data_IF_865939356488
#
_entry.id   IF_865939356488
#
_cell.length_a   1.000
_cell.length_b   1.000
_cell.length_c   1.000
_cell.angle_alpha   90.00
_cell.angle_beta   90.00
_cell.angle_gamma   90.00
#
_symmetry.space_group_name_H-M   'P 1'
#
loop_
_entity.id
_entity.type
_entity.pdbx_description
1 polymer ?
#
# COMPACT_ATOMS: atom_id res chain seq x y z
N UNK A 1 10.44 -3.92 -12.60
CA UNK A 1 9.12 -4.56 -11.53
C UNK A 1 8.38 -5.09 -12.66
N UNK A 2 7.74 -5.01 -13.52
CA UNK A 2 6.59 -5.23 -14.13
C UNK A 2 7.06 -6.68 -14.72
N UNK A 3 8.21 -6.90 -15.78
CA UNK A 3 8.59 -8.07 -15.85
C UNK A 3 9.15 -9.04 -15.01
N UNK A 4 9.46 -8.60 -13.66
CA UNK A 4 9.58 -9.57 -12.66
C UNK A 4 8.03 -10.34 -11.97
N UNK A 5 7.10 -9.42 -12.00
CA UNK A 5 6.11 -9.91 -11.71
C UNK A 5 5.10 -11.09 -12.94
N UNK A 6 5.83 -10.72 -14.02
CA UNK A 6 5.06 -11.55 -14.85
C UNK A 6 5.95 -12.79 -15.34
N UNK A 7 6.77 -12.96 -14.27
CA UNK A 7 7.80 -14.51 -13.84
C UNK A 7 6.60 -15.17 -13.31
N UNK A 8 5.30 -14.46 -12.65
CA UNK A 8 5.28 -15.42 -11.31
C UNK A 8 3.25 -15.16 -11.36
N UNK A 9 3.04 -14.03 -12.32
CA UNK A 9 1.57 -13.56 -12.17
C UNK A 9 1.01 -12.97 -13.14
N UNK A 10 0.17 -12.43 -13.70
CA UNK A 10 -0.62 -11.78 -14.67
C UNK A 10 -0.58 -10.41 -13.98
N UNK A 11 0.41 -9.70 -14.91
CA UNK A 11 0.71 -8.12 -14.90
C UNK A 11 -0.33 -7.25 -15.96
N UNK A 12 -0.25 -6.48 -15.31
CA UNK A 12 -1.56 -4.72 -16.23
C UNK A 12 -0.57 -3.77 -15.86
N UNK A 13 -0.66 -3.09 -17.33
CA UNK A 13 0.05 -1.81 -17.48
C UNK A 13 -1.05 -0.98 -17.88
N UNK A 14 -1.27 0.03 -17.47
CA UNK A 14 -2.41 1.20 -17.50
C UNK A 14 -1.42 2.52 -18.11
N UNK A 15 -2.29 2.81 -19.13
CA UNK A 15 -1.34 4.12 -20.03
C UNK A 15 -2.54 4.34 -20.87
N UNK A 16 -2.10 5.99 -20.96
CA UNK A 16 -3.17 7.01 -22.09
C UNK A 16 -2.69 6.41 -23.54
N UNK A 17 -3.54 6.81 -24.17
CA UNK A 17 -3.46 6.09 -25.62
C UNK A 17 -2.24 6.36 -26.34
N UNK A 18 -1.59 7.84 -26.41
CA UNK A 18 -0.43 8.46 -26.51
C UNK A 18 1.05 7.89 -25.56
N UNK A 19 1.21 7.06 -24.86
CA UNK A 19 2.44 6.67 -24.04
C UNK A 19 1.80 5.25 -24.13
N UNK A 20 1.17 4.36 -25.18
CA UNK A 20 0.93 2.92 -24.01
C UNK A 20 1.81 2.03 -25.31
N UNK A 21 1.92 2.43 -26.41
CA UNK A 21 2.80 1.86 -27.11
C UNK A 21 4.13 2.17 -27.22
N UNK A 22 4.63 3.15 -26.50
CA UNK A 22 5.95 3.20 -25.71
C UNK A 22 6.18 2.42 -24.89
N UNK A 23 5.28 2.43 -23.94
CA UNK A 23 5.09 1.23 -22.38
C UNK A 23 5.19 0.44 -22.48
N UNK A 24 4.56 -0.47 -23.79
CA UNK A 24 5.11 -1.96 -24.99
C UNK A 24 6.57 -1.78 -25.11
N UNK A 25 6.99 -0.93 -25.83
CA UNK A 25 8.10 -1.05 -25.92
C UNK A 25 9.32 -0.76 -25.04
N UNK A 26 9.14 -0.06 -24.08
CA UNK A 26 10.06 0.15 -23.10
C UNK A 26 10.10 -1.83 -22.38
N UNK A 27 8.83 -2.03 -21.87
CA UNK A 27 8.98 -3.58 -20.95
C UNK A 27 9.41 -4.43 -21.73
N UNK A 28 9.17 -4.84 -23.20
CA UNK A 28 9.62 -5.45 -24.00
C UNK A 28 11.32 -5.36 -24.34
N UNK A 29 12.15 -3.93 -24.66
CA UNK A 29 13.67 -3.94 -23.84
C UNK A 29 13.98 -3.93 -23.13
N UNK A 30 12.94 -3.78 -21.82
CA UNK A 30 13.79 -4.30 -20.47
C UNK A 30 13.75 -5.79 -20.14
N UNK A 31 12.80 -6.45 -20.76
CA UNK A 31 12.65 -7.83 -20.78
C UNK A 31 13.66 -8.73 -21.41
N UNK A 32 14.09 -8.70 -22.24
CA UNK A 32 15.10 -8.75 -23.73
C UNK A 32 16.59 -8.38 -22.89
N UNK A 33 16.70 -7.32 -22.62
CA UNK A 33 18.01 -6.81 -22.19
C UNK A 33 18.38 -7.72 -20.28
N UNK A 34 17.24 -7.89 -19.63
CA UNK A 34 17.80 -8.83 -18.34
C UNK A 34 16.98 -10.14 -18.34
N UNK A 35 16.94 -10.59 -19.67
CA UNK A 35 16.56 -12.09 -19.58
C UNK A 35 15.37 -12.44 -18.71
N UNK A 36 14.33 -11.68 -18.80
CA UNK A 36 13.22 -12.05 -18.08
C UNK A 36 12.42 -13.18 -18.60
N UNK A 37 11.79 -14.23 -18.02
CA UNK A 37 10.97 -14.59 -18.59
C UNK A 37 9.73 -14.24 -18.55
N UNK A 38 8.74 -14.72 -19.07
CA UNK A 38 7.45 -14.29 -19.49
C UNK A 38 6.40 -15.18 -19.47
N UNK A 39 5.88 -15.87 -18.12
CA UNK A 39 5.38 -17.11 -17.99
C UNK A 39 4.13 -16.48 -17.88
N UNK A 40 3.56 -15.41 -17.71
CA UNK A 40 1.77 -14.59 -17.82
C UNK A 40 2.41 -13.24 -18.80
N UNK A 41 1.22 -13.38 -19.57
CA UNK A 41 1.84 -12.06 -20.82
C UNK A 41 1.06 -10.80 -19.93
N UNK A 42 2.19 -9.89 -20.40
CA UNK A 42 2.12 -8.51 -19.94
C UNK A 42 0.50 -8.00 -20.48
N UNK A 43 -0.14 -7.35 -19.70
CA UNK A 43 -1.29 -6.91 -20.12
C UNK A 43 -1.56 -5.57 -20.25
N UNK A 44 -1.95 -4.77 -21.35
CA UNK A 44 -2.07 -3.60 -21.57
C UNK A 44 -3.60 -2.78 -21.76
N UNK A 45 -3.78 -2.18 -20.73
CA UNK A 45 -5.42 -1.43 -20.96
C UNK A 45 -5.38 0.14 -20.91
N UNK A 46 -5.84 0.93 -22.06
CA UNK A 46 -5.49 2.16 -22.31
C UNK A 46 -6.68 2.80 -21.11
N UNK A 47 -6.00 3.42 -20.55
CA UNK A 47 -6.76 4.53 -19.36
C UNK A 47 -6.17 5.62 -18.91
N UNK A 48 -6.70 6.82 -19.25
CA UNK A 48 -6.17 7.82 -18.25
C UNK A 48 -6.13 8.19 -16.92
N UNK A 49 -5.01 8.26 -16.13
CA UNK A 49 -5.02 8.69 -15.10
C UNK A 49 -4.29 9.76 -14.37
N UNK A 50 -4.37 10.25 -13.44
CA UNK A 50 -3.67 11.49 -12.85
C UNK A 50 -2.90 11.54 -12.43
N UNK A 51 -2.05 10.54 -11.80
CA UNK A 51 -1.24 10.01 -10.68
C UNK A 51 -0.97 8.38 -11.49
N UNK A 52 0.65 7.61 -11.06
CA UNK A 52 0.66 6.53 -11.07
C UNK A 52 0.83 5.33 -10.09
N UNK A 53 0.00 5.76 -8.87
CA UNK A 53 0.10 5.40 -7.55
C UNK A 53 -1.27 3.95 -7.76
N UNK A 54 -0.80 2.93 -8.33
CA UNK A 54 -2.13 1.90 -8.52
C UNK A 54 -2.47 1.16 -7.42
N UNK A 55 -1.60 1.57 -6.14
CA UNK A 55 -2.04 0.96 -5.02
C UNK A 55 -3.33 1.90 -4.28
N UNK A 56 -3.42 3.01 -4.87
CA UNK A 56 -3.82 3.73 -4.17
C UNK A 56 -5.52 3.85 -4.85
N UNK A 57 -5.31 4.25 -6.08
CA UNK A 57 -6.52 4.64 -7.15
C UNK A 57 -6.96 3.30 -7.84
N UNK A 58 -6.33 2.08 -7.81
CA UNK A 58 -7.04 0.42 -8.15
C UNK A 58 -7.72 0.37 -7.17
N UNK A 59 -8.72 -1.01 -7.76
CA UNK A 59 -9.60 -1.71 -6.83
C UNK A 59 -8.79 -2.52 -5.61
N UNK A 60 -9.23 -2.56 -5.17
CA UNK A 60 -9.01 -3.33 -3.27
C UNK A 60 -9.99 -4.49 -4.12
N UNK A 61 -9.05 -5.56 -3.79
CA UNK A 61 -10.05 -7.05 -4.29
C UNK A 61 -9.61 -8.05 -2.85
N UNK A 62 -10.98 -8.64 -3.05
CA UNK A 62 -11.78 -9.51 -1.91
C UNK A 62 -11.81 -10.64 -2.21
N UNK A 63 -12.10 -11.97 -2.06
CA UNK A 63 -12.30 -12.55 -1.96
C UNK A 63 -13.21 -13.42 -1.19
N UNK A 64 -13.91 -14.38 -1.54
CA UNK A 64 -15.23 -15.01 -0.61
C UNK A 64 -14.48 -16.23 -0.68
N UNK A 65 -15.31 -17.35 0.58
CA UNK A 65 -14.92 -18.56 0.96
C UNK A 65 -15.01 -19.24 -0.69
N UNK A 66 -15.86 -19.25 -1.39
CA UNK A 66 -15.91 -20.46 -2.87
C UNK A 66 -15.19 -20.06 -3.66
N UNK A 67 -13.98 -18.65 -3.31
CA UNK A 67 -13.06 -18.49 -4.28
C UNK A 67 -13.05 -17.07 -5.33
N UNK A 68 -14.69 -16.35 -5.10
CA UNK A 68 -14.91 -15.47 -5.79
C UNK A 68 -14.18 -14.76 -5.72
N UNK A 69 -13.83 -13.12 -6.73
CA UNK A 69 -13.22 -12.35 -6.73
C UNK A 69 -14.21 -10.97 -6.62
N UNK A 70 -13.91 -10.00 -6.14
CA UNK A 70 -14.59 -8.78 -6.65
C UNK A 70 -13.38 -7.73 -5.99
N UNK A 71 -13.91 -6.60 -6.93
CA UNK A 71 -12.93 -5.30 -6.33
C UNK A 71 -14.16 -4.23 -5.75
N UNK A 72 -12.86 -3.88 -4.96
CA UNK A 72 -13.51 -2.22 -3.92
C UNK A 72 -13.27 -1.24 -4.46
N UNK A 73 -14.19 -0.63 -5.05
CA UNK A 73 -13.75 0.84 -5.71
C UNK A 73 -13.80 1.70 -4.66
N UNK A 74 -13.17 2.17 -3.61
CA UNK A 74 -13.10 3.55 -3.09
C UNK A 74 -12.98 4.63 -3.26
N UNK A 75 -13.95 5.57 -2.85
CA UNK A 75 -13.45 7.04 -3.70
C UNK A 75 -12.03 7.67 -3.12
N UNK A 76 -11.24 8.11 -3.99
CA UNK A 76 -10.36 8.63 -3.95
C UNK A 76 -10.66 10.10 -4.02
N UNK A 77 -9.31 10.52 -3.64
CA UNK A 77 -9.65 12.14 -3.55
C UNK A 77 -8.05 12.78 -3.54
N UNK A 78 -7.17 12.29 -4.20
CA UNK A 78 -5.96 12.69 -3.75
C UNK A 78 -5.25 12.77 -2.05
N UNK A 79 -5.24 12.13 -1.69
CA UNK A 79 -4.75 11.78 0.22
C UNK A 79 -5.49 12.72 0.31
N UNK A 80 -6.01 13.63 0.38
CA UNK A 80 -6.77 14.79 1.22
C UNK A 80 -7.89 15.89 0.62
N UNK A 81 -7.87 15.46 0.01
CA UNK A 81 -8.98 16.64 -1.47
C UNK A 81 -9.03 17.80 -0.99
N UNK A 82 -9.83 18.70 -0.76
CA UNK A 82 -9.81 19.88 -0.89
C UNK A 82 -8.97 20.75 0.57
N UNK A 83 -8.96 19.54 1.38
CA UNK A 83 -7.89 20.15 2.69
C UNK A 83 -6.74 20.05 2.83
N UNK A 84 -5.73 18.97 1.90
CA UNK A 84 -4.99 18.58 2.13
C UNK A 84 -4.41 18.11 0.83
N UNK A 85 -4.71 17.41 0.35
CA UNK A 85 -4.81 16.72 -1.04
C UNK A 85 -3.62 17.23 -2.15
N UNK A 86 -2.86 16.37 -2.70
CA UNK A 86 -1.59 16.97 -3.54
C UNK A 86 -1.66 17.56 -4.46
N UNK A 87 -2.98 17.03 -5.57
CA UNK A 87 -3.60 17.90 -6.56
C UNK A 87 -5.43 18.31 -6.56
N UNK A 88 -5.30 19.19 -7.42
CA UNK A 88 -6.81 19.88 -7.24
C UNK A 88 -7.91 18.61 -8.39
N UNK A 89 -7.64 18.16 -9.22
CA UNK A 89 -8.52 17.43 -9.83
C UNK A 89 -8.22 15.88 -9.95
N UNK A 90 -8.85 15.34 -9.52
CA UNK A 90 -8.45 13.37 -8.95
C UNK A 90 -9.72 12.75 -9.93
N UNK A 91 -10.29 13.40 -10.64
CA UNK A 91 -11.47 12.70 -11.61
C UNK A 91 -11.10 11.56 -12.38
N UNK A 92 -10.03 11.20 -12.71
CA UNK A 92 -9.59 11.09 -13.55
C UNK A 92 -8.98 9.14 -12.76
N UNK A 93 -8.39 9.19 -11.46
CA UNK A 93 -8.07 8.46 -10.55
C UNK A 93 -8.81 7.94 -10.02
N UNK A 94 -9.70 8.94 -9.37
CA UNK A 94 -11.17 8.24 -8.82
C UNK A 94 -12.23 6.92 -9.61
N UNK A 95 -11.91 6.90 -10.94
CA UNK A 95 -12.50 5.93 -11.78
C UNK A 95 -11.90 4.73 -12.51
N UNK A 96 -10.51 4.76 -12.22
CA UNK A 96 -9.39 3.70 -12.27
C UNK A 96 -9.75 2.62 -11.96
N UNK A 97 -10.24 2.30 -10.52
CA UNK A 97 -10.77 1.11 -9.75
C UNK A 97 -12.19 0.37 -10.90
N UNK A 98 -12.66 1.13 -10.75
CA UNK A 98 -14.28 0.61 -11.31
C UNK A 98 -13.75 0.54 -13.29
N UNK A 99 -12.80 0.96 -13.47
CA UNK A 99 -12.99 1.05 -15.22
C UNK A 99 -11.78 -0.34 -15.38
N UNK A 100 -10.60 -0.36 -14.26
CA UNK A 100 -10.19 -1.54 -14.44
C UNK A 100 -10.69 -3.27 -14.17
N UNK A 101 -12.31 -3.07 -13.31
CA UNK A 101 -12.83 -3.93 -12.97
C UNK A 101 -13.85 -4.51 -14.42
N UNK A 102 -14.14 -3.19 -15.13
CA UNK A 102 -15.01 -3.05 -16.27
C UNK A 102 -14.03 -4.14 -17.36
N UNK A 103 -13.19 -3.56 -17.24
CA UNK A 103 -12.17 -3.92 -18.49
C UNK A 103 -11.64 -5.39 -18.26
N UNK A 104 -11.91 -5.71 -17.13
CA UNK A 104 -10.90 -7.05 -16.38
C UNK A 104 -12.38 -8.20 -16.31
N UNK A 105 -13.29 -7.66 -16.58
CA UNK A 105 -14.52 -8.58 -15.77
C UNK A 105 -14.40 -9.30 -14.35
N UNK A 106 -14.34 -7.95 -13.92
CA UNK A 106 -14.58 -8.69 -12.49
C UNK A 106 -15.94 -7.56 -11.99
N UNK A 107 -16.42 -8.30 -10.77
CA UNK A 107 -17.36 -7.26 -10.18
C UNK A 107 -17.19 -6.37 -9.15
N UNK A 108 -17.74 -5.61 -9.32
CA UNK A 108 -17.01 -4.40 -7.83
C UNK A 108 -18.16 -4.11 -7.13
N UNK A 109 -17.92 -3.60 -6.09
CA UNK A 109 -18.62 -3.02 -4.52
C UNK A 109 -18.10 -1.76 -5.03
N UNK A 110 -19.37 -0.54 -5.22
CA UNK A 110 -18.78 0.96 -5.30
C UNK A 110 -19.49 1.08 -3.63
N UNK A 111 -18.16 1.32 -2.85
CA UNK A 111 -18.13 1.68 -1.54
C UNK A 111 -17.77 3.53 -1.42
N UNK A 112 -18.50 4.41 -2.80
CA UNK A 112 -18.63 5.51 -2.88
C UNK A 112 -19.79 6.02 -1.90
N UNK A 113 -19.81 7.06 -0.95
CA UNK A 113 -18.45 8.45 -1.15
C UNK A 113 -17.62 8.11 0.14
N UNK A 114 -17.05 6.47 0.60
CA UNK A 114 -16.01 6.49 1.64
C UNK A 114 -14.97 6.67 1.23
N UNK A 115 -14.45 7.67 1.28
CA UNK A 115 -12.59 7.60 0.76
C UNK A 115 -11.64 6.68 1.33
N UNK A 116 -11.29 6.27 0.80
CA UNK A 116 -9.91 5.12 1.11
C UNK A 116 -9.09 4.94 0.21
N UNK A 117 -7.83 4.84 0.75
CA UNK A 117 -6.73 4.15 -0.59
C UNK A 117 -6.38 2.39 0.23
N UNK A 118 -5.42 2.12 -0.72
CA UNK A 118 -5.16 1.06 -0.87
C UNK A 118 -3.76 0.80 0.23
N UNK A 119 -3.34 1.60 0.66
CA UNK A 119 -2.16 1.95 1.25
C UNK A 119 -2.40 2.49 2.47
N UNK A 120 -3.32 2.43 2.99
CA UNK A 120 -4.02 3.12 4.37
C UNK A 120 -4.26 1.95 5.07
N UNK A 121 -4.73 0.81 4.30
CA UNK A 121 -4.83 -0.50 4.64
C UNK A 121 -3.70 -1.39 4.84
N UNK A 122 -3.46 -2.49 5.64
CA UNK A 122 -2.69 -3.32 5.64
C UNK A 122 -3.64 -4.73 6.11
N UNK A 123 -3.28 -6.09 5.45
CA UNK A 123 -4.34 -7.18 6.00
C UNK A 123 -3.43 -8.15 6.10
N UNK A 124 -3.91 -9.32 6.74
CA UNK A 124 -3.28 -10.16 7.23
C UNK A 124 -3.68 -11.65 5.91
N UNK A 125 -4.75 -10.89 5.55
CA UNK A 125 -5.78 -11.83 4.92
C UNK A 125 -6.55 -12.92 5.59
N UNK A 126 -6.35 -13.14 6.77
CA UNK A 126 -7.12 -14.02 8.19
C UNK A 126 -8.23 -12.75 8.67
N UNK A 127 -8.69 -11.75 8.21
CA UNK A 127 -9.60 -11.08 9.44
C UNK A 127 -8.89 -10.03 9.82
N UNK A 128 -7.63 -9.55 9.97
CA UNK A 128 -6.87 -8.77 10.52
C UNK A 128 -6.66 -7.72 10.10
N UNK A 129 -6.96 -6.40 9.89
CA UNK A 129 -6.48 -5.00 9.35
C UNK A 129 -6.08 -3.93 9.99
N UNK A 130 -5.17 -3.46 9.85
CA UNK A 130 -4.30 -2.30 10.65
C UNK A 130 -4.05 -1.13 9.75
N UNK A 131 -4.36 -0.28 10.42
CA UNK A 131 -4.61 1.61 9.75
C UNK A 131 -4.01 2.16 10.66
N UNK A 132 -3.83 3.33 10.03
CA UNK A 132 -3.43 4.61 11.01
C UNK A 132 -4.70 5.69 11.51
N UNK A 133 -4.49 6.09 12.77
CA UNK A 133 -5.94 7.06 12.98
C UNK A 133 -5.36 8.76 12.63
N UNK A 134 -4.33 8.90 12.26
CA UNK A 134 -3.86 9.96 11.46
C UNK A 134 -4.13 10.13 10.29
N UNK A 135 -4.29 8.98 9.36
CA UNK A 135 -4.46 8.90 7.59
C UNK A 135 -5.92 8.73 8.11
N UNK A 136 -6.60 7.88 8.51
CA UNK A 136 -7.91 7.91 8.35
C UNK A 136 -9.21 8.32 9.57
N UNK A 137 -8.68 9.14 10.12
CA UNK A 137 -9.45 10.10 10.89
C UNK A 137 -9.05 11.43 10.44
N UNK A 138 -8.26 11.95 9.72
CA UNK A 138 -7.92 13.18 9.11
C UNK A 138 -9.31 14.28 8.66
N UNK A 139 -8.81 15.52 8.55
CA UNK A 139 -10.38 15.78 7.94
C UNK A 139 -10.31 15.96 6.17
N UNK A 140 -9.19 15.52 5.59
CA UNK A 140 -9.26 14.87 4.71
C UNK A 140 -9.32 13.74 3.64
N UNK A 141 -10.32 13.34 4.60
CA UNK A 141 -10.42 11.60 4.69
C UNK A 141 -12.40 11.70 4.79
N UNK A 142 -12.70 11.25 6.22
CA UNK A 142 -14.48 11.06 5.98
C UNK A 142 -14.73 11.57 7.58
N UNK A 143 -14.38 13.10 7.11
CA UNK A 143 -14.54 13.91 8.72
C UNK A 143 -16.11 13.90 8.93
N UNK A 144 -17.48 13.33 8.41
CA UNK A 144 -18.62 13.19 8.68
C UNK A 144 -18.76 11.91 9.38
N UNK A 145 -17.54 10.88 9.34
CA UNK A 145 -17.89 10.06 9.95
C UNK A 145 -17.53 9.06 11.24
N UNK A 146 -17.73 9.56 12.38
CA UNK A 146 -17.08 8.57 13.78
C UNK A 146 -16.28 7.34 13.70
N UNK A 147 -14.90 6.79 14.61
CA UNK A 147 -13.93 5.93 13.93
C UNK A 147 -14.96 5.03 14.25
N UNK A 148 -15.69 4.63 14.94
CA UNK A 148 -16.61 3.75 14.99
C UNK A 148 -17.46 3.09 13.38
N UNK A 149 -17.77 4.20 12.79
CA UNK A 149 -18.51 4.00 11.65
C UNK A 149 -17.79 3.67 10.65
N UNK A 150 -16.02 3.99 10.73
CA UNK A 150 -15.06 4.12 9.47
C UNK A 150 -15.27 2.58 9.88
N UNK A 151 -14.62 2.05 11.15
CA UNK A 151 -14.15 0.46 12.03
C UNK A 151 -15.16 -0.29 11.11
N UNK A 152 -16.66 -0.07 10.98
CA UNK A 152 -17.72 -1.05 10.83
C UNK A 152 -17.70 -0.65 9.28
N UNK A 153 -17.30 -0.15 8.45
CA UNK A 153 -17.16 0.18 7.08
C UNK A 153 -16.02 -0.35 6.56
N UNK A 154 -14.94 -0.80 7.17
CA UNK A 154 -13.65 -1.53 6.86
C UNK A 154 -14.00 -3.06 7.15
N UNK A 155 -14.63 -3.23 7.90
CA UNK A 155 -15.40 -4.91 8.56
C UNK A 155 -16.53 -5.30 7.59
N UNK A 156 -17.02 -4.22 7.42
CA UNK A 156 -18.73 -4.77 6.17
C UNK A 156 -17.34 -4.89 4.57
N UNK A 157 -16.79 -3.88 4.11
CA UNK A 157 -16.29 -4.29 2.80
C UNK A 157 -15.06 -4.79 2.80
N UNK A 158 -14.16 -5.36 4.09
CA UNK A 158 -12.90 -6.41 3.54
C UNK A 158 -13.44 -7.43 3.91
N UNK A 159 -14.36 -7.96 4.99
CA UNK A 159 -14.99 -8.90 5.70
C UNK A 159 -13.73 -9.12 6.97
N UNK A 160 -13.54 -7.81 7.41
CA UNK A 160 -12.24 -8.08 8.73
C UNK A 160 -13.33 -8.02 9.92
N UNK A 161 -12.89 -8.95 10.93
CA UNK A 161 -13.28 -9.21 12.30
C UNK A 161 -12.74 -8.17 13.45
N UNK A 162 -11.29 -8.08 12.89
CA UNK A 162 -10.46 -6.71 13.71
C UNK A 162 -9.96 -6.05 12.67
N UNK A 163 -9.94 -4.36 13.37
CA UNK A 163 -9.26 -3.59 13.10
C UNK A 163 -8.22 -3.00 14.18
N UNK A 164 -7.32 -2.75 13.95
CA UNK A 164 -6.26 -2.44 14.95
C UNK A 164 -5.87 -0.92 14.21
N UNK A 165 -6.03 -0.19 15.17
CA UNK A 165 -5.52 1.50 15.50
C UNK A 165 -4.40 1.65 15.84
N UNK A 166 -3.21 2.12 14.61
CA UNK A 166 -2.13 2.70 15.25
C UNK A 166 -2.61 4.01 15.35
N UNK A 167 -1.75 5.14 16.02
CA UNK A 167 -2.05 6.24 15.64
C UNK A 167 -1.18 7.16 14.98
N UNK A 168 -0.31 6.73 14.59
CA UNK A 168 0.54 7.96 13.45
C UNK A 168 1.11 6.63 12.43
N UNK A 169 1.67 7.04 11.33
CA UNK A 169 2.55 6.56 10.53
C UNK A 169 3.39 7.46 10.51
N UNK A 170 4.30 7.75 9.14
CA UNK A 170 5.62 8.82 9.13
C UNK A 170 5.16 9.53 9.06
N UNK A 171 6.09 10.47 10.00
CA UNK A 171 6.13 12.22 10.16
C UNK A 171 6.14 12.57 8.75
N UNK A 172 5.17 13.75 8.13
CA UNK A 172 5.88 14.60 7.35
C UNK A 172 4.98 13.83 5.91
N UNK A 173 4.53 12.69 5.85
CA UNK A 173 4.58 11.92 4.78
C UNK A 173 3.21 12.49 3.64
N UNK A 174 3.41 12.48 2.54
CA UNK A 174 2.33 13.00 1.50
C UNK A 174 0.81 12.94 1.69
N UNK A 175 0.54 11.30 1.96
CA UNK A 175 -0.05 10.47 2.19
C UNK A 175 -1.35 10.51 3.59
N UNK A 176 -0.95 11.59 4.14
CA UNK A 176 -1.23 11.56 5.27
C UNK A 176 -1.07 10.55 6.34
N UNK A 177 0.37 9.89 6.72
CA UNK A 177 1.02 8.60 7.22
C UNK A 177 0.08 6.95 7.13
N UNK A 178 0.22 6.84 5.71
CA UNK A 178 -0.16 5.43 5.35
C UNK A 178 0.62 4.31 6.09
N UNK A 179 -0.23 3.71 6.33
CA UNK A 179 0.20 2.55 7.30
C UNK A 179 1.21 1.68 6.49
N UNK A 180 1.02 0.89 5.43
CA UNK A 180 2.23 0.67 4.28
C UNK A 180 3.36 1.11 4.69
N UNK A 181 3.95 2.50 4.94
CA UNK A 181 4.97 2.72 4.99
C UNK A 181 5.65 2.39 6.27
N UNK A 182 4.72 2.09 7.32
CA UNK A 182 5.43 1.96 8.99
C UNK A 182 5.29 0.62 8.80
N UNK A 183 4.54 -0.42 8.63
CA UNK A 183 4.05 -1.66 8.82
C UNK A 183 3.58 -2.12 7.78
N UNK A 184 3.89 -4.21 7.53
CA UNK A 184 3.43 -4.89 6.68
C UNK A 184 3.24 -6.10 7.87
N UNK A 185 1.96 -6.96 7.38
CA UNK A 185 2.52 -8.36 7.77
C UNK A 185 2.95 -9.02 6.76
N UNK A 186 3.73 -10.06 7.15
CA UNK A 186 4.31 -10.85 6.61
C UNK A 186 4.23 -12.72 6.88
N UNK A 187 3.21 -12.58 7.72
CA UNK A 187 2.30 -13.75 7.99
C UNK A 187 0.92 -13.69 8.93
N UNK A 188 -0.02 -14.15 9.01
CA UNK A 188 -1.02 -13.88 10.00
C UNK A 188 -0.16 -14.54 11.06
N UNK A 189 -0.48 -12.98 12.10
CA UNK A 189 -0.36 -12.44 13.54
C UNK A 189 1.15 -12.47 13.34
N UNK A 190 1.79 -12.16 11.84
CA UNK A 190 3.44 -11.72 12.01
C UNK A 190 3.67 -10.27 11.29
N UNK A 191 3.67 -9.28 12.07
CA UNK A 191 4.54 -7.72 11.19
C UNK A 191 5.58 -7.28 11.29
N UNK A 192 6.30 -7.17 10.41
CA UNK A 192 7.17 -6.29 10.33
C UNK A 192 6.75 -4.80 10.47
N UNK A 193 8.11 -3.69 11.24
CA UNK A 193 7.75 -2.63 11.71
C UNK A 193 9.04 -1.64 11.22
N UNK A 194 8.52 -0.90 10.49
CA UNK A 194 9.97 0.31 10.39
C UNK A 194 10.19 1.06 11.84
N UNK A 195 11.88 1.04 11.90
CA UNK A 195 12.07 1.32 13.15
C UNK A 195 13.41 2.13 12.71
N UNK A 196 13.76 3.21 13.94
CA UNK A 196 14.68 3.70 14.15
C UNK A 196 15.09 3.75 15.38
N UNK A 197 16.75 3.62 16.11
CA UNK A 197 17.13 3.74 17.47
C UNK A 197 17.33 5.10 17.60
N UNK A 198 17.66 5.84 16.44
CA UNK A 198 18.05 8.01 16.49
C UNK A 198 16.95 8.38 17.12
N UNK A 199 16.90 8.99 18.02
CA UNK A 199 16.39 10.20 19.02
C UNK A 199 16.03 11.02 18.58
N UNK A 200 16.88 11.48 17.91
CA UNK A 200 17.11 13.00 17.29
C UNK A 200 16.18 12.51 15.69
N UNK A 201 15.95 11.81 15.69
CA UNK A 201 14.97 11.44 14.05
C UNK A 201 13.86 11.94 14.58
N UNK A 202 12.79 12.90 13.55
CA UNK A 202 11.60 13.34 13.73
C UNK A 202 11.24 12.91 12.97
N UNK A 203 11.15 12.32 11.64
CA UNK A 203 10.57 11.06 10.87
C UNK A 203 9.68 10.38 11.06
N UNK A 204 10.15 10.19 12.51
CA UNK A 204 9.15 9.62 13.28
C UNK A 204 8.67 10.10 14.63
N UNK A 205 7.20 10.25 14.73
CA UNK A 205 6.55 10.88 16.03
C UNK A 205 6.97 9.59 17.00
N UNK A 206 8.54 9.61 17.79
CA UNK A 206 8.73 8.57 18.60
C UNK A 206 8.08 6.80 18.14
N UNK A 207 9.00 6.17 17.33
CA UNK A 207 8.69 4.93 16.59
C UNK A 207 9.20 3.86 18.59
N UNK A 208 9.69 4.84 19.44
CA UNK A 208 9.30 4.25 20.92
C UNK A 208 8.31 4.33 21.99
N UNK A 209 7.62 5.54 21.10
CA UNK A 209 6.08 5.75 21.65
C UNK A 209 5.01 4.46 21.01
N UNK A 210 5.58 4.93 19.68
CA UNK A 210 4.52 3.67 19.05
C UNK A 210 4.90 2.40 19.27
N UNK A 211 5.55 2.16 19.50
CA UNK A 211 6.11 0.41 19.60
C UNK A 211 5.36 0.05 21.01
N UNK A 212 5.85 1.09 22.31
CA UNK A 212 5.13 1.09 23.50
C UNK A 212 3.70 0.87 23.51
N UNK A 213 2.76 1.74 22.76
CA UNK A 213 1.42 2.20 22.66
C UNK A 213 1.06 0.44 22.37
N UNK A 214 1.60 -0.11 20.72
CA UNK A 214 2.02 -0.80 20.09
C UNK A 214 1.96 -2.22 21.35
N UNK A 215 2.91 -2.40 21.88
CA UNK A 215 2.79 -3.39 22.39
C UNK A 215 1.61 -3.00 23.64
N UNK A 216 1.58 -1.97 24.20
CA UNK A 216 0.42 -2.15 25.61
C UNK A 216 -0.86 -2.90 24.18
N UNK A 217 -1.45 -1.98 23.40
CA UNK A 217 -2.60 -2.02 22.98
C UNK A 217 -2.84 -3.11 21.99
N UNK A 218 -1.85 -4.11 21.38
CA UNK A 218 -1.80 -5.44 20.71
C UNK A 218 -1.40 -6.92 21.63
N UNK A 219 -1.26 -6.31 22.77
CA UNK A 219 -1.13 -7.32 23.96
C UNK A 219 -2.52 -7.49 24.50
N UNK A 220 -3.28 -6.47 24.60
CA UNK A 220 -4.57 -6.65 25.05
C UNK A 220 -5.92 -6.86 23.88
N UNK A 221 -5.57 -6.47 22.66
CA UNK A 221 -6.41 -6.67 21.55
C UNK A 221 -5.97 -7.90 20.62
N UNK A 222 -4.94 -8.06 20.43
CA UNK A 222 -4.90 -8.90 19.24
C UNK A 222 -3.98 -10.66 19.70
N UNK A 223 -4.30 -10.82 21.01
CA UNK A 223 -3.73 -11.70 21.94
C UNK A 223 -1.94 -12.46 22.13
N UNK A 224 -1.52 -12.48 20.22
CA UNK A 224 -0.72 -13.14 20.18
C UNK A 224 -0.06 -12.22 18.96
N UNK A 225 0.31 -10.85 18.84
CA UNK A 225 0.91 -10.54 17.62
C UNK A 225 2.72 -10.93 17.88
N UNK A 226 3.59 -11.64 16.64
CA UNK A 226 5.01 -11.07 16.87
C UNK A 226 5.18 -10.02 16.30
N UNK A 227 6.76 -9.50 16.37
CA UNK A 227 6.94 -8.41 15.71
C UNK A 227 8.25 -8.27 15.51
N UNK A 228 8.71 -8.35 14.34
CA UNK A 228 10.12 -8.02 13.55
C UNK A 228 10.52 -6.60 13.25
N UNK A 229 11.56 -5.95 14.01
CA UNK A 229 11.64 -4.76 14.03
C UNK A 229 12.79 -5.13 12.61
N UNK A 230 12.56 -3.60 11.78
CA UNK A 230 12.97 -3.65 10.50
C UNK A 230 13.63 -2.20 11.08
N UNK A 231 15.32 -2.15 11.14
CA UNK A 231 16.42 -0.73 11.43
C UNK A 231 16.90 -0.60 10.36
N UNK A 232 16.25 0.63 9.94
CA UNK A 232 16.57 1.35 9.23
C UNK A 232 17.87 2.03 9.39
N UNK A 233 19.32 1.96 9.29
CA UNK A 233 20.56 2.63 9.06
C UNK A 233 20.26 3.77 8.00
N UNK A 234 20.15 5.24 8.18
CA UNK A 234 20.17 6.39 7.58
C UNK A 234 21.87 6.07 7.31
N UNK A 235 22.23 5.67 6.29
CA UNK A 235 23.70 6.79 6.29
C UNK A 235 22.95 8.26 5.70
N UNK A 236 23.62 9.34 6.63
CA UNK A 236 23.23 10.67 6.17
C UNK A 236 23.06 10.69 5.08
N UNK A 237 21.67 11.16 4.77
CA UNK A 237 21.40 12.03 3.40
C UNK A 237 21.80 13.51 3.82
N UNK A 238 23.22 14.10 4.06
CA UNK A 238 23.43 15.18 3.28
C UNK A 238 22.61 15.58 2.49
N UNK A 239 22.16 16.89 3.04
CA UNK A 239 20.81 17.91 1.82
C UNK A 239 21.94 18.44 0.89
N UNK A 240 21.90 17.52 -0.60
CA UNK A 240 22.99 17.61 -1.83
C UNK A 240 22.20 17.54 -2.70
N UNK A 241 21.46 18.07 -3.46
CA UNK A 241 21.24 17.39 -5.12
C UNK A 241 22.09 16.02 -5.55
N UNK A 242 21.35 14.93 -5.56
CA UNK A 242 21.90 13.52 -5.95
C UNK A 242 20.20 13.17 -6.26
N UNK A 243 20.51 12.42 -7.69
CA UNK A 243 19.82 12.09 -8.46
C UNK A 243 19.80 10.69 -8.05
N UNK A 244 18.71 10.13 -7.78
CA UNK A 244 18.48 8.58 -8.00
C UNK A 244 19.52 7.50 -8.12
N UNK A 245 20.48 7.73 -9.28
CA UNK A 245 21.63 6.80 -9.67
C UNK A 245 22.32 6.78 -9.20
N UNK A 246 22.65 7.77 -7.79
CA UNK A 246 24.27 7.88 -7.36
C UNK A 246 24.03 7.22 -5.65
N UNK A 247 22.90 6.06 -5.35
CA UNK A 247 22.83 5.37 -4.36
C UNK A 247 23.69 4.01 -4.04
N UNK A 248 24.69 3.73 -3.56
CA UNK A 248 24.99 3.04 -3.34
C UNK A 248 24.02 1.59 -2.96
N UNK A 249 24.23 0.95 -3.25
CA UNK A 249 22.82 -0.46 -2.87
C UNK A 249 23.70 -0.95 -2.04
N UNK A 250 23.59 -0.66 -0.83
CA UNK A 250 24.22 -2.03 0.00
C UNK A 250 23.58 -2.66 0.58
N UNK A 251 23.53 -3.87 0.01
CA UNK A 251 23.52 -5.29 0.14
C UNK A 251 22.76 -5.30 1.84
N UNK A 252 21.47 -5.34 2.16
CA UNK A 252 21.01 -5.50 3.78
C UNK A 252 21.49 -6.95 3.69
N UNK A 253 22.64 -7.48 4.86
CA UNK A 253 22.57 -9.01 5.07
C UNK A 253 21.54 -9.37 5.50
N UNK A 254 20.57 -10.03 5.26
CA UNK A 254 19.50 -11.08 5.77
C UNK A 254 20.34 -12.12 6.13
N UNK A 255 19.92 -12.53 7.73
CA UNK A 255 19.78 -14.27 7.89
C UNK A 255 19.53 -14.92 6.67
N UNK A 256 19.80 -16.32 6.75
CA UNK A 256 19.13 -17.39 5.69
C UNK A 256 17.98 -17.71 6.30
N UNK A 257 17.62 -17.23 7.38
CA UNK A 257 16.73 -17.66 8.33
C UNK A 257 15.13 -16.40 7.24
N UNK A 258 15.92 -15.36 7.64
CA UNK A 258 14.96 -14.40 7.11
C UNK A 258 14.69 -14.11 5.74
N UNK A 259 15.84 -14.35 5.07
CA UNK A 259 15.50 -14.93 3.21
C UNK A 259 14.89 -15.80 2.93
N UNK A 260 14.71 -16.97 3.58
CA UNK A 260 13.99 -17.78 3.46
C UNK A 260 12.09 -17.89 3.85
N UNK A 261 12.06 -16.59 4.74
CA UNK A 261 10.59 -16.52 5.39
C UNK A 261 10.31 -15.43 4.11
N UNK A 262 10.83 -14.34 3.46
CA UNK A 262 11.07 -13.64 2.78
C UNK A 262 10.45 -14.21 1.30
N UNK A 263 11.12 -15.34 0.72
CA UNK A 263 10.41 -16.13 -0.51
C UNK A 263 9.67 -16.72 -0.37
N UNK A 264 9.24 -16.81 0.98
CA UNK A 264 7.91 -17.81 1.41
C UNK A 264 6.44 -17.25 1.24
N UNK A 265 6.99 -15.47 1.65
CA UNK A 265 5.97 -14.39 1.48
C UNK A 265 5.83 -13.36 0.50
N UNK A 266 6.77 -14.05 -0.52
CA UNK A 266 6.26 -13.19 -2.01
C UNK A 266 5.53 -14.58 -2.81
#
# INVERSE_FOLDING_TARGET
>A
MICAIAESEQAYVLAEADVIDNARSVVEAVRKQKNYQENFPVKYIQMESDDAWARDVGPTFVKNEDGAVRGIDWCFNAWGGKVDGLYADWTKDDRVAALFCNETGYDIYDAHPFVLEGGAIHTDGEKTVIVTESCLLSKGRNPELSKSEIEQKLKDYLGAEKIIWIPYGIYNDETNEHVDNVCAFTSPGHVVLAWTDDKDDHSGRCPQLTLKYWKMKLMQEAGKLRFTRFTFQRSRCVSQNMSFRDLPLKRVRMSARQENAWRQAM
#
